data_IF_524625784234
#
_entry.id   IF_524625784234
#
_cell.length_a   1.000
_cell.length_b   1.000
_cell.length_c   1.000
_cell.angle_alpha   90.00
_cell.angle_beta   90.00
_cell.angle_gamma   90.00
#
_symmetry.space_group_name_H-M   'P 1'
#
loop_
_entity.id
_entity.type
_entity.pdbx_description
1 polymer ?
#
# COMPACT_ATOMS: atom_id res chain seq x y z
N UNK A 1 -17.34 -49.86 39.64
CA UNK A 1 -17.89 -51.38 39.93
C UNK A 1 -16.24 -51.97 39.00
N UNK A 2 -15.75 -52.31 39.25
CA UNK A 2 -15.33 -53.46 39.44
C UNK A 2 -15.45 -54.13 38.01
N UNK A 3 -14.36 -55.15 37.65
CA UNK A 3 -13.11 -56.06 37.64
C UNK A 3 -13.08 -56.46 36.51
N UNK A 4 -12.21 -57.10 36.16
CA UNK A 4 -10.83 -57.97 36.56
C UNK A 4 -10.56 -58.86 35.37
N UNK A 5 -8.82 -58.78 34.93
CA UNK A 5 -8.55 -59.74 35.35
C UNK A 5 -8.09 -60.68 34.22
N UNK A 6 -6.64 -61.24 34.04
CA UNK A 6 -5.69 -61.95 33.92
C UNK A 6 -5.68 -62.77 33.06
N UNK A 7 -4.03 -63.01 32.34
CA UNK A 7 -3.26 -64.45 32.61
C UNK A 7 -3.57 -64.82 31.02
N UNK A 8 -2.36 -64.89 30.54
CA UNK A 8 -1.49 -66.25 30.48
C UNK A 8 -0.03 -66.05 30.08
N UNK A 9 1.00 -66.36 30.54
CA UNK A 9 2.83 -66.94 30.01
C UNK A 9 2.06 -68.40 29.64
N UNK A 10 3.63 -68.38 28.92
CA UNK A 10 4.00 -69.73 28.41
C UNK A 10 4.99 -69.37 27.18
N UNK A 11 5.92 -69.17 27.37
CA UNK A 11 7.09 -69.99 27.19
C UNK A 11 7.00 -71.35 26.14
N UNK A 12 7.96 -71.13 25.57
CA UNK A 12 8.65 -72.18 24.53
C UNK A 12 10.10 -72.05 23.88
N UNK A 13 11.30 -72.79 24.59
CA UNK A 13 12.42 -72.46 24.13
C UNK A 13 13.11 -73.16 23.31
N UNK A 14 14.02 -72.95 22.70
CA UNK A 14 15.24 -73.58 21.88
C UNK A 14 14.83 -74.62 20.11
N UNK A 15 15.34 -73.96 19.32
CA UNK A 15 16.43 -75.13 18.72
C UNK A 15 17.29 -73.98 17.83
N UNK A 16 18.29 -73.97 18.03
CA UNK A 16 19.56 -73.72 17.32
C UNK A 16 19.82 -74.41 16.33
N UNK A 17 19.72 -74.45 14.82
CA UNK A 17 21.18 -74.59 14.17
C UNK A 17 21.57 -73.48 13.11
N UNK A 18 22.70 -73.52 13.14
CA UNK A 18 24.10 -72.90 12.74
C UNK A 18 23.67 -73.51 11.16
N UNK A 19 23.98 -72.61 10.05
CA UNK A 19 24.40 -72.61 8.79
C UNK A 19 24.94 -71.69 8.33
N UNK A 20 26.40 -70.98 8.27
CA UNK A 20 27.26 -69.95 7.66
C UNK A 20 26.83 -70.21 6.07
N UNK A 21 26.62 -68.67 6.27
CA UNK A 21 26.69 -68.67 4.28
C UNK A 21 27.93 -67.43 4.35
N UNK A 22 28.68 -67.19 3.96
CA UNK A 22 29.94 -65.64 4.09
C UNK A 22 28.89 -65.30 2.94
N UNK A 23 28.18 -64.10 3.02
CA UNK A 23 28.15 -63.58 1.98
C UNK A 23 28.78 -61.94 2.17
N UNK A 24 30.02 -62.10 0.63
CA UNK A 24 30.48 -61.26 0.97
C UNK A 24 30.06 -59.84 0.42
N UNK A 25 30.41 -58.76 1.21
CA UNK A 25 29.60 -57.58 1.15
C UNK A 25 29.51 -57.05 -0.48
N UNK A 26 29.13 -56.87 -1.38
CA UNK A 26 29.00 -56.11 -2.48
C UNK A 26 29.00 -54.72 -2.20
N UNK A 27 30.59 -54.25 -2.48
CA UNK A 27 30.37 -52.68 -2.64
C UNK A 27 28.97 -51.87 -3.36
N UNK A 28 28.56 -50.87 -2.83
CA UNK A 28 27.46 -50.39 -3.20
C UNK A 28 28.62 -49.05 -3.69
N UNK A 29 28.04 -49.16 -5.48
CA UNK A 29 28.65 -47.85 -6.10
C UNK A 29 28.26 -46.62 -5.18
N UNK A 30 29.49 -45.67 -4.88
CA UNK A 30 29.36 -44.22 -4.24
C UNK A 30 29.10 -43.41 -5.59
N UNK A 31 27.75 -43.27 -5.87
CA UNK A 31 27.77 -42.35 -6.88
C UNK A 31 28.75 -41.06 -6.25
N UNK A 32 29.72 -40.24 -6.61
CA UNK A 32 30.27 -39.47 -6.29
C UNK A 32 29.49 -38.18 -6.81
N UNK A 33 28.70 -37.86 -6.11
CA UNK A 33 28.07 -36.30 -6.28
C UNK A 33 29.22 -35.39 -6.27
N UNK A 34 29.60 -35.45 -7.47
CA UNK A 34 30.48 -34.03 -7.76
C UNK A 34 29.72 -33.31 -7.43
N UNK A 35 29.64 -32.38 -6.41
CA UNK A 35 29.45 -31.36 -5.69
C UNK A 35 29.70 -29.83 -7.29
N UNK A 36 28.84 -29.73 -7.76
CA UNK A 36 28.74 -28.88 -9.16
C UNK A 36 28.75 -27.65 -7.55
N UNK A 37 30.19 -27.10 -7.44
CA UNK A 37 29.94 -25.79 -6.77
C UNK A 37 29.27 -24.76 -7.50
N UNK A 38 28.51 -23.95 -6.83
CA UNK A 38 27.57 -22.89 -7.03
C UNK A 38 28.76 -22.25 -7.69
N UNK A 39 29.19 -21.57 -8.58
CA UNK A 39 29.88 -20.54 -9.09
C UNK A 39 28.55 -19.25 -7.93
N UNK A 40 28.93 -19.27 -6.69
CA UNK A 40 28.48 -18.13 -6.08
C UNK A 40 29.32 -16.54 -6.55
N UNK A 41 29.06 -16.27 -7.62
CA UNK A 41 28.70 -14.87 -7.69
C UNK A 41 27.27 -14.68 -6.94
N UNK A 42 27.55 -13.57 -5.64
CA UNK A 42 26.81 -13.16 -5.49
C UNK A 42 25.73 -12.06 -5.49
N UNK A 43 24.92 -12.86 -6.26
CA UNK A 43 24.19 -11.70 -6.72
C UNK A 43 23.02 -11.83 -6.12
N UNK A 44 22.54 -10.39 -5.66
CA UNK A 44 21.60 -10.28 -4.34
C UNK A 44 20.30 -10.31 -5.20
N UNK A 45 19.96 -11.75 -5.29
CA UNK A 45 18.24 -12.17 -5.86
C UNK A 45 17.47 -12.16 -4.79
N UNK A 46 16.02 -11.52 -5.49
CA UNK A 46 14.62 -10.85 -4.42
C UNK A 46 13.55 -11.26 -5.74
N UNK A 47 12.73 -11.49 -4.70
CA UNK A 47 11.36 -11.09 -5.49
C UNK A 47 11.08 -9.75 -5.35
N UNK A 48 10.17 -9.63 -6.57
CA UNK A 48 9.74 -8.06 -6.31
C UNK A 48 8.35 -7.77 -7.28
N UNK A 49 7.63 -6.77 -7.21
CA UNK A 49 6.59 -6.29 -8.02
C UNK A 49 6.36 -5.36 -8.96
N UNK A 50 6.17 -5.51 -10.01
CA UNK A 50 5.66 -4.50 -10.68
C UNK A 50 4.46 -3.35 -10.16
N UNK A 51 4.89 -1.97 -9.66
CA UNK A 51 4.03 -0.60 -8.97
C UNK A 51 4.56 0.45 -10.22
N UNK A 52 3.36 1.42 -10.10
CA UNK A 52 3.27 2.67 -10.44
C UNK A 52 4.64 3.72 -9.94
N UNK A 53 4.99 4.00 -10.73
CA UNK A 53 5.97 5.40 -9.61
C UNK A 53 5.46 6.32 -8.73
N UNK A 54 3.68 6.40 -9.58
CA UNK A 54 3.29 7.49 -8.68
C UNK A 54 1.95 6.34 -8.00
N UNK A 55 1.95 6.13 -6.91
CA UNK A 55 0.08 5.87 -6.64
C UNK A 55 0.25 6.53 -5.20
N UNK A 56 -1.18 6.23 -5.30
CA UNK A 56 -2.16 6.48 -3.76
C UNK A 56 -3.54 6.44 -3.06
N UNK A 57 -3.26 5.86 -2.54
CA UNK A 57 -4.89 5.28 -1.49
C UNK A 57 -5.97 6.52 -1.12
N UNK A 58 -6.49 6.69 -1.92
CA UNK A 58 -7.29 8.16 -1.01
C UNK A 58 -8.40 7.62 -0.12
N UNK A 59 -9.33 8.33 0.65
CA UNK A 59 -9.79 7.88 1.92
C UNK A 59 -10.40 9.35 2.03
N UNK A 60 -11.68 8.94 2.60
CA UNK A 60 -12.30 10.69 3.12
C UNK A 60 -11.53 11.07 4.62
N UNK A 61 -11.63 12.05 4.82
CA UNK A 61 -11.21 12.53 6.04
C UNK A 61 -12.37 12.64 7.20
N UNK A 62 -13.53 12.63 6.53
CA UNK A 62 -15.04 12.63 7.83
C UNK A 62 -15.56 11.85 7.19
N UNK A 63 -16.76 10.99 7.60
CA UNK A 63 -17.67 10.08 7.84
C UNK A 63 -18.95 10.72 6.91
N UNK A 64 -19.58 9.80 6.06
CA UNK A 64 -20.87 9.78 5.36
C UNK A 64 -21.42 9.15 4.29
N UNK A 65 -22.79 9.27 3.99
CA UNK A 65 -23.16 8.21 3.22
C UNK A 65 -22.76 8.73 2.14
N UNK A 66 -21.97 7.75 0.92
CA UNK A 66 -21.95 7.98 -0.78
C UNK A 66 -23.34 8.36 -1.33
N UNK A 67 -23.03 9.60 -2.17
CA UNK A 67 -24.03 10.18 -2.78
C UNK A 67 -23.62 9.45 -4.03
N UNK A 68 -22.25 9.76 -4.63
CA UNK A 68 -22.52 9.43 -6.10
C UNK A 68 -20.67 9.06 -6.59
N UNK A 69 -20.77 7.90 -7.03
CA UNK A 69 -19.34 7.37 -7.37
C UNK A 69 -18.93 7.75 -9.20
N UNK A 70 -18.26 8.75 -9.42
CA UNK A 70 -18.18 9.22 -10.48
C UNK A 70 -17.31 8.55 -11.82
N UNK A 71 -16.37 7.53 -11.24
CA UNK A 71 -15.01 6.68 -11.50
C UNK A 71 -15.52 5.34 -11.93
N UNK A 72 -14.98 4.43 -12.59
CA UNK A 72 -14.65 3.31 -12.77
C UNK A 72 -13.66 2.34 -12.58
N UNK A 73 -13.02 1.69 -12.53
CA UNK A 73 -11.94 0.66 -12.21
C UNK A 73 -11.08 0.67 -14.26
N UNK A 74 -10.09 1.63 -14.11
CA UNK A 74 -9.63 2.01 -15.70
C UNK A 74 -9.88 3.24 -16.36
N UNK A 75 -10.62 3.92 -15.61
CA UNK A 75 -10.89 5.40 -16.01
C UNK A 75 -9.63 6.05 -15.87
N UNK A 76 -9.18 6.90 -16.94
CA UNK A 76 -8.11 7.75 -16.74
C UNK A 76 -8.78 9.27 -15.91
N UNK A 77 -8.03 9.70 -15.22
CA UNK A 77 -8.61 10.72 -14.39
C UNK A 77 -7.70 12.21 -14.45
N UNK A 78 -8.20 13.45 -14.45
CA UNK A 78 -6.93 14.73 -14.48
C UNK A 78 -7.10 15.09 -12.95
N UNK A 79 -6.12 15.55 -12.58
CA UNK A 79 -5.96 16.37 -11.33
C UNK A 79 -6.92 17.61 -10.96
N UNK A 80 -7.81 17.46 -9.69
CA UNK A 80 -9.13 18.10 -9.47
C UNK A 80 -9.89 17.40 -10.23
N UNK A 81 -10.02 16.46 -10.77
CA UNK A 81 -11.69 15.92 -11.23
C UNK A 81 -12.19 14.90 -9.59
N UNK A 82 -13.69 15.46 -9.70
CA UNK A 82 -14.49 14.51 -8.52
C UNK A 82 -14.61 12.87 -9.12
N UNK A 83 -14.47 12.44 -8.24
CA UNK A 83 -14.18 11.05 -7.86
C UNK A 83 -15.07 10.34 -7.11
N UNK A 84 -15.60 10.26 -5.83
CA UNK A 84 -16.21 10.42 -5.15
C UNK A 84 -17.03 11.34 -4.39
N UNK A 85 -18.37 11.85 -4.13
CA UNK A 85 -18.98 12.56 -3.52
C UNK A 85 -19.82 12.13 -2.07
N UNK A 86 -20.11 12.28 -1.03
CA UNK A 86 -20.65 12.25 0.00
C UNK A 86 -22.17 13.11 -0.04
N UNK A 87 -23.03 12.28 0.86
CA UNK A 87 -24.22 13.33 1.39
C UNK A 87 -23.94 14.90 1.87
N UNK A 88 -24.24 15.89 0.94
CA UNK A 88 -23.49 17.07 1.24
C UNK A 88 -24.65 17.85 2.38
N UNK A 89 -25.89 17.21 2.29
CA UNK A 89 -27.23 18.12 2.57
C UNK A 89 -26.51 19.10 4.04
N UNK A 90 -25.85 18.31 4.83
CA UNK A 90 -25.66 18.68 6.34
C UNK A 90 -24.53 19.44 6.54
N UNK A 91 -23.94 19.45 5.65
CA UNK A 91 -22.67 20.75 5.72
C UNK A 91 -22.92 21.87 4.84
N UNK A 92 -23.74 21.64 3.94
CA UNK A 92 -24.57 22.93 2.91
C UNK A 92 -25.35 23.83 4.03
N UNK A 93 -26.02 23.34 5.04
CA UNK A 93 -26.99 23.47 6.12
C UNK A 93 -26.00 24.67 6.93
N UNK A 94 -24.98 24.04 7.81
CA UNK A 94 -24.10 24.54 8.28
C UNK A 94 -23.49 25.89 7.64
N UNK A 95 -23.25 25.64 6.09
CA UNK A 95 -22.66 26.68 6.12
C UNK A 95 -23.10 27.86 5.26
N UNK A 96 -24.61 27.42 5.12
CA UNK A 96 -25.98 28.59 5.49
C UNK A 96 -26.07 29.57 6.59
N UNK A 97 -25.78 28.81 7.50
CA UNK A 97 -26.04 28.89 9.08
C UNK A 97 -24.71 30.05 9.51
N UNK A 98 -23.60 29.58 8.63
CA UNK A 98 -22.45 30.27 9.42
C UNK A 98 -22.85 31.95 8.68
N UNK A 99 -23.09 31.35 6.77
CA UNK A 99 -23.08 33.01 6.45
C UNK A 99 -24.57 33.67 6.71
N UNK A 100 -25.93 33.18 7.15
CA UNK A 100 -26.09 33.42 7.82
C UNK A 100 -26.05 34.71 9.17
N UNK A 101 -25.01 34.03 9.94
CA UNK A 101 -24.64 34.78 10.84
C UNK A 101 -23.61 36.43 10.65
N UNK A 102 -23.07 36.17 9.76
CA UNK A 102 -22.13 37.20 8.87
C UNK A 102 -23.35 38.03 8.73
N UNK A 103 -24.00 38.10 7.93
CA UNK A 103 -25.05 38.87 7.81
C UNK A 103 -25.43 39.68 8.87
N UNK A 104 -25.40 38.86 9.86
CA UNK A 104 -26.53 39.16 11.54
C UNK A 104 -25.41 40.49 11.63
N UNK A 105 -24.31 40.10 12.03
CA UNK A 105 -22.80 40.66 12.92
C UNK A 105 -22.65 42.18 11.95
N UNK A 106 -22.99 42.15 10.32
CA UNK A 106 -22.45 43.04 9.60
C UNK A 106 -23.80 43.80 9.63
N UNK A 107 -24.44 43.19 9.60
CA UNK A 107 -25.85 44.86 10.15
C UNK A 107 -25.60 45.27 11.46
N UNK A 108 -25.19 44.88 12.46
CA UNK A 108 -25.15 45.30 13.54
C UNK A 108 -23.79 46.25 13.46
N UNK A 109 -22.83 46.26 12.67
CA UNK A 109 -21.88 47.11 12.38
C UNK A 109 -22.30 48.33 11.66
N UNK A 110 -23.11 47.88 10.50
CA UNK A 110 -23.55 48.81 9.84
C UNK A 110 -24.98 50.01 10.98
N UNK A 111 -25.84 49.28 11.72
CA UNK A 111 -26.07 50.05 12.69
C UNK A 111 -25.29 50.91 13.92
N UNK A 112 -24.01 50.43 14.07
CA UNK A 112 -23.00 51.13 15.05
C UNK A 112 -22.43 52.56 14.63
N UNK A 113 -22.41 52.34 13.27
CA UNK A 113 -22.00 53.44 12.02
C UNK A 113 -22.84 54.40 12.49
N UNK A 114 -23.60 53.64 11.65
CA UNK A 114 -25.02 54.84 11.67
C UNK A 114 -25.63 55.24 13.23
N UNK A 115 -25.42 55.10 14.08
CA UNK A 115 -25.78 55.91 15.12
C UNK A 115 -24.56 56.77 16.16
N UNK A 116 -23.07 56.59 15.62
CA UNK A 116 -22.26 57.22 15.98
C UNK A 116 -21.34 57.02 17.15
N UNK A 117 -21.23 55.76 17.43
CA UNK A 117 -20.69 54.94 18.29
C UNK A 117 -19.18 55.13 18.47
N UNK A 118 -18.43 54.90 19.47
CA UNK A 118 -16.75 54.71 19.75
C UNK A 118 -16.07 53.75 18.95
N UNK A 119 -14.82 54.39 18.69
CA UNK A 119 -14.12 53.64 17.54
C UNK A 119 -13.91 52.31 18.19
N UNK A 120 -13.77 51.73 19.59
CA UNK A 120 -13.65 50.77 20.54
C UNK A 120 -14.42 49.94 20.22
N UNK A 121 -16.13 50.13 20.08
CA UNK A 121 -17.11 49.65 19.62
C UNK A 121 -16.99 48.87 17.95
N UNK A 122 -16.52 49.81 17.14
CA UNK A 122 -16.88 49.47 16.00
C UNK A 122 -15.53 48.32 15.63
N UNK A 123 -14.29 48.83 16.22
CA UNK A 123 -13.34 47.45 16.49
C UNK A 123 -13.73 46.19 16.95
N UNK A 124 -14.69 46.90 17.82
CA UNK A 124 -15.09 44.87 18.64
C UNK A 124 -15.75 44.37 17.46
N UNK A 125 -17.13 45.25 17.18
CA UNK A 125 -17.98 44.75 15.90
C UNK A 125 -17.19 44.24 14.44
N UNK A 126 -16.12 44.77 14.17
CA UNK A 126 -15.31 44.50 12.86
C UNK A 126 -14.72 43.00 13.41
N UNK A 127 -13.53 42.69 14.98
CA UNK A 127 -13.43 41.92 14.91
C UNK A 127 -14.55 40.71 15.05
N UNK A 128 -16.17 41.24 15.72
CA UNK A 128 -16.83 39.71 15.58
C UNK A 128 -17.09 39.87 13.85
N UNK A 129 -16.76 40.01 13.16
CA UNK A 129 -17.40 40.18 11.37
C UNK A 129 -16.21 39.28 11.49
N UNK A 130 -15.14 39.32 12.05
CA UNK A 130 -13.43 38.75 11.40
C UNK A 130 -13.65 37.39 11.74
N UNK A 131 -14.02 36.87 13.22
CA UNK A 131 -14.66 35.52 13.83
C UNK A 131 -15.51 35.01 13.29
N UNK A 132 -17.03 35.76 12.63
CA UNK A 132 -18.03 34.85 11.95
C UNK A 132 -17.59 34.11 10.61
N UNK A 133 -16.89 35.26 9.66
CA UNK A 133 -16.31 35.04 8.64
C UNK A 133 -14.63 33.63 8.81
N UNK A 134 -14.28 34.06 9.69
CA UNK A 134 -13.62 32.51 10.00
C UNK A 134 -14.65 31.15 9.89
N UNK A 135 -15.37 31.41 10.76
CA UNK A 135 -16.66 29.85 10.76
C UNK A 135 -16.82 29.58 9.73
N UNK A 136 -17.44 30.74 8.91
CA UNK A 136 -17.48 30.27 7.25
C UNK A 136 -17.12 29.43 6.70
N UNK A 137 -15.51 29.97 6.74
CA UNK A 137 -13.95 29.49 6.15
C UNK A 137 -14.32 27.90 6.69
N UNK A 138 -14.47 27.82 7.97
CA UNK A 138 -14.24 26.47 8.56
C UNK A 138 -15.56 25.14 7.70
N UNK A 139 -16.61 25.89 7.80
CA UNK A 139 -17.68 25.19 7.36
C UNK A 139 -17.75 25.19 5.84
N UNK A 140 -16.95 25.50 5.11
CA UNK A 140 -16.93 26.04 3.51
C UNK A 140 -15.87 24.24 3.46
N UNK A 141 -14.29 24.77 4.24
CA UNK A 141 -13.50 23.66 4.36
C UNK A 141 -14.17 22.09 4.30
N UNK A 142 -15.13 22.03 5.47
CA UNK A 142 -15.95 20.79 6.02
C UNK A 142 -16.19 20.37 4.83
N UNK A 143 -17.06 21.24 3.86
CA UNK A 143 -18.21 20.79 3.20
C UNK A 143 -17.18 20.23 1.62
N UNK A 144 -16.00 21.03 1.29
CA UNK A 144 -15.33 20.53 0.64
C UNK A 144 -14.16 19.48 0.59
N UNK A 145 -14.02 18.78 2.17
CA UNK A 145 -13.65 17.63 2.27
C UNK A 145 -14.94 16.33 1.90
N UNK A 146 -15.91 16.61 2.16
CA UNK A 146 -17.02 15.58 0.83
C UNK A 146 -16.80 15.35 -0.03
N UNK A 147 -16.28 15.96 -1.01
CA UNK A 147 -16.03 15.45 -2.24
C UNK A 147 -14.52 14.93 -2.62
N UNK A 148 -14.07 13.47 -2.50
CA UNK A 148 -12.99 13.05 -3.19
C UNK A 148 -12.56 13.12 -4.33
N UNK A 149 -11.40 14.19 -4.83
CA UNK A 149 -10.84 14.48 -6.14
C UNK A 149 -9.22 13.65 -6.40
N UNK A 150 -9.28 13.49 -7.61
CA UNK A 150 -8.06 13.12 -7.88
C UNK A 150 -6.44 14.55 -7.25
N UNK A 151 -5.71 13.78 -7.14
CA UNK A 151 -4.84 14.54 -6.77
C UNK A 151 -3.93 14.66 -7.92
N UNK A 152 -3.24 13.73 -8.68
CA UNK A 152 -3.04 14.11 -9.91
C UNK A 152 -3.59 13.57 -11.01
N UNK A 153 -2.83 13.65 -12.20
CA UNK A 153 -3.27 12.89 -13.66
C UNK A 153 -2.79 11.06 -13.62
N UNK A 154 -3.48 10.21 -13.75
CA UNK A 154 -3.81 9.32 -13.43
C UNK A 154 -4.62 7.82 -13.92
N UNK A 155 -4.59 6.96 -13.65
CA UNK A 155 -5.86 5.59 -13.68
C UNK A 155 -6.01 5.48 -12.76
N UNK A 156 -7.53 5.16 -12.50
CA UNK A 156 -8.55 4.62 -11.22
C UNK A 156 -8.01 2.88 -11.37
N UNK A 157 -7.29 2.41 -10.30
CA UNK A 157 -6.80 0.59 -10.25
C UNK A 157 -7.78 -0.01 -9.56
N UNK A 158 -8.49 0.51 -8.37
CA UNK A 158 -9.71 0.02 -7.56
C UNK A 158 -10.54 0.72 -7.14
N UNK A 159 -12.11 1.04 -7.24
CA UNK A 159 -12.77 1.37 -6.62
C UNK A 159 -13.54 0.71 -5.31
N UNK A 160 -13.51 0.92 -3.85
CA UNK A 160 -13.69 0.25 -3.02
C UNK A 160 -15.04 0.51 -2.09
N UNK A 161 -15.76 1.62 -3.19
CA UNK A 161 -17.02 2.11 -1.96
C UNK A 161 -18.18 1.89 -3.76
N UNK A 162 -19.20 1.56 -3.00
CA UNK A 162 -20.66 1.71 -3.76
C UNK A 162 -21.72 3.22 -3.41
N UNK A 163 -22.36 3.64 -4.36
CA UNK A 163 -23.39 4.49 -3.90
C UNK A 163 -24.23 3.97 -2.43
N UNK A 164 -24.69 4.76 -1.77
CA UNK A 164 -25.36 4.57 -0.56
C UNK A 164 -24.56 3.79 0.37
N UNK A 165 -23.46 3.60 0.29
CA UNK A 165 -22.80 3.02 1.26
C UNK A 165 -22.17 3.98 2.03
N UNK A 166 -21.71 3.44 3.47
CA UNK A 166 -21.31 4.33 4.15
C UNK A 166 -19.64 4.68 4.38
N UNK A 167 -19.10 5.71 4.29
CA UNK A 167 -17.62 6.07 3.98
C UNK A 167 -17.34 6.19 5.66
N UNK A 168 -16.07 5.61 5.99
CA UNK A 168 -15.45 6.07 7.07
C UNK A 168 -13.87 6.73 7.31
N UNK A 169 -13.66 7.52 8.15
CA UNK A 169 -12.35 8.11 8.08
C UNK A 169 -11.27 7.37 8.28
N UNK A 170 -10.48 7.46 6.91
CA UNK A 170 -9.23 6.69 6.86
C UNK A 170 -9.35 5.51 5.83
N UNK A 171 -10.61 4.85 5.45
CA UNK A 171 -11.26 3.87 4.84
C UNK A 171 -10.62 4.15 3.59
N UNK A 172 -10.30 3.18 2.91
CA UNK A 172 -9.73 3.42 1.36
C UNK A 172 -10.95 3.27 0.82
N UNK A 173 -10.61 4.26 -0.28
CA UNK A 173 -12.07 4.41 -0.98
C UNK A 173 -11.72 4.54 -2.80
N UNK A 174 -10.54 4.95 -2.71
CA UNK A 174 -10.10 4.71 -4.44
C UNK A 174 -8.37 4.63 -4.38
N UNK A 175 -7.85 3.47 -4.96
CA UNK A 175 -6.73 3.73 -5.18
C UNK A 175 -6.44 4.16 -6.27
N UNK A 176 -5.34 4.70 -7.02
CA UNK A 176 -4.90 5.27 -8.34
C UNK A 176 -3.57 5.64 -7.91
N UNK A 177 -2.78 5.27 -9.79
CA UNK A 177 -1.82 5.94 -10.19
C UNK A 177 -1.29 6.21 -11.17
N UNK A 178 -0.42 6.34 -11.62
CA UNK A 178 0.10 6.84 -13.01
C UNK A 178 0.59 5.38 -13.89
N UNK A 179 -0.28 5.08 -14.38
CA UNK A 179 -0.32 3.25 -15.21
C UNK A 179 0.88 3.99 -16.37
N UNK A 180 1.25 5.36 -16.67
CA UNK A 180 2.09 5.01 -18.15
C UNK A 180 3.59 4.94 -17.22
N UNK A 181 4.53 4.45 -16.37
CA UNK A 181 5.60 4.78 -15.91
C UNK A 181 5.18 3.96 -14.49
N UNK A 182 6.29 2.39 -15.07
CA UNK A 182 6.06 1.49 -13.60
C UNK A 182 7.74 1.08 -13.08
N UNK A 183 8.22 1.38 -12.02
CA UNK A 183 8.95 1.03 -10.85
C UNK A 183 8.77 -0.62 -10.50
N UNK A 184 10.35 -1.19 -9.97
CA UNK A 184 9.90 -2.42 -9.90
C UNK A 184 10.25 -2.37 -8.03
N UNK A 185 9.58 -2.70 -7.69
CA UNK A 185 9.88 -3.14 -5.43
C UNK A 185 10.38 -4.02 -5.43
N UNK A 186 11.27 -4.70 -4.73
CA UNK A 186 11.60 -5.86 -4.23
C UNK A 186 10.88 -5.61 -2.91
N UNK A 187 10.20 -7.21 -2.64
CA UNK A 187 9.62 -7.05 -1.44
C UNK A 187 10.22 -8.15 -0.17
N UNK A 188 11.19 -8.94 -0.60
CA UNK A 188 12.42 -10.23 0.08
C UNK A 188 13.56 -9.61 0.23
N UNK A 189 13.69 -8.79 -0.27
CA UNK A 189 15.19 -8.50 -0.32
C UNK A 189 16.32 -8.46 1.34
N UNK A 190 17.40 -9.42 1.28
CA UNK A 190 17.35 -9.57 2.68
C UNK A 190 18.69 -8.67 3.13
N UNK A 191 18.53 -8.32 4.30
CA UNK A 191 19.55 -7.59 5.06
C UNK A 191 21.07 -7.54 4.83
N UNK A 192 21.21 -8.91 4.18
CA UNK A 192 22.75 -9.43 4.02
C UNK A 192 23.25 -8.90 2.67
N UNK A 193 22.23 -8.83 1.80
CA UNK A 193 22.79 -8.46 0.21
C UNK A 193 22.25 -6.75 0.49
N UNK A 194 21.86 -6.38 0.93
CA UNK A 194 21.24 -4.75 0.99
C UNK A 194 23.04 -4.04 1.10
N UNK A 195 23.73 -4.27 2.23
CA UNK A 195 25.09 -3.29 2.04
C UNK A 195 26.33 -3.75 0.84
N UNK A 196 25.73 -4.38 0.02
CA UNK A 196 26.37 -4.52 -1.17
C UNK A 196 25.87 -3.90 -2.52
N UNK A 197 24.44 -3.18 -1.71
CA UNK A 197 23.71 -2.70 -3.46
C UNK A 197 23.92 -1.03 -3.18
N UNK A 198 23.90 -0.59 -4.16
CA UNK A 198 24.11 1.14 -4.47
C UNK A 198 23.59 2.03 -4.90
N UNK A 199 22.41 2.69 -5.10
CA UNK A 199 21.87 3.60 -6.16
C UNK A 199 22.76 3.79 -7.30
N UNK A 200 22.20 3.44 -8.88
CA UNK A 200 23.02 3.14 -10.15
C UNK A 200 23.76 1.77 -10.55
N UNK A 201 23.57 1.37 -9.33
CA UNK A 201 23.78 -0.30 -9.75
C UNK A 201 23.13 -1.20 -11.12
N UNK A 202 23.31 -1.39 -11.98
CA UNK A 202 22.78 -2.23 -12.98
C UNK A 202 22.19 -3.31 -12.20
N UNK A 203 20.70 -3.80 -12.70
CA UNK A 203 20.07 -4.43 -12.27
C UNK A 203 19.18 -5.34 -13.21
N UNK A 204 19.22 -6.90 -13.41
CA UNK A 204 18.27 -7.17 -14.15
C UNK A 204 17.16 -7.96 -13.71
N UNK A 205 15.75 -7.62 -14.36
CA UNK A 205 14.70 -7.82 -14.07
C UNK A 205 13.78 -8.77 -14.68
N UNK A 206 13.64 -9.99 -14.05
CA UNK A 206 12.60 -10.97 -14.93
C UNK A 206 11.33 -11.11 -14.26
N UNK A 207 10.65 -10.69 -15.77
CA UNK A 207 8.91 -10.56 -15.12
C UNK A 207 8.15 -11.67 -15.81
N UNK A 208 8.11 -12.57 -14.61
CA UNK A 208 7.20 -13.60 -14.73
C UNK A 208 6.30 -13.63 -16.23
N UNK A 209 5.30 -12.85 -15.86
CA UNK A 209 3.64 -12.77 -16.69
C UNK A 209 4.49 -12.50 -18.20
N UNK A 210 5.68 -11.76 -18.79
CA UNK A 210 6.16 -11.60 -20.01
C UNK A 210 7.42 -12.47 -20.28
N UNK A 211 7.77 -13.26 -19.38
CA UNK A 211 9.10 -14.74 -19.93
C UNK A 211 9.95 -13.95 -20.33
N UNK A 212 10.62 -12.97 -20.03
CA UNK A 212 11.33 -11.89 -20.47
C UNK A 212 12.31 -10.87 -19.58
N UNK A 213 13.53 -10.71 -19.81
CA UNK A 213 14.43 -10.30 -18.77
C UNK A 213 14.39 -8.84 -19.27
N UNK A 214 14.08 -7.73 -18.16
CA UNK A 214 14.74 -6.12 -19.01
C UNK A 214 16.02 -5.76 -18.24
N UNK A 215 16.38 -4.88 -18.76
CA UNK A 215 17.74 -4.11 -17.28
C UNK A 215 17.28 -3.07 -17.01
N UNK A 216 17.41 -2.61 -16.07
CA UNK A 216 16.97 -1.24 -15.30
C UNK A 216 18.54 -0.90 -14.00
N UNK A 217 18.09 -0.02 -13.29
CA UNK A 217 19.17 0.46 -12.50
C UNK A 217 18.15 1.06 -11.10
N UNK A 218 19.28 0.46 -9.99
CA UNK A 218 18.60 0.58 -8.49
C UNK A 218 18.50 2.31 -8.27
N UNK A 219 17.07 2.48 -8.40
CA UNK A 219 16.94 3.91 -8.22
C UNK A 219 16.89 4.38 -6.40
N UNK A 220 16.37 3.15 -5.98
CA UNK A 220 16.71 3.67 -4.34
C UNK A 220 16.86 2.39 -3.67
N UNK A 221 17.33 2.79 -2.71
CA UNK A 221 17.62 1.46 -1.01
C UNK A 221 16.94 1.99 -0.05
N UNK A 222 15.59 1.58 0.21
CA UNK A 222 15.15 2.19 1.75
C UNK A 222 16.07 1.84 2.93
N UNK A 223 15.74 2.86 3.91
CA UNK A 223 17.21 3.15 5.16
C UNK A 223 16.10 2.63 6.05
N UNK A 224 14.98 1.90 5.85
CA UNK A 224 14.18 0.84 7.37
C UNK A 224 14.06 -0.10 6.31
N UNK A 225 14.14 -0.91 7.31
CA UNK A 225 13.35 -2.15 6.97
C UNK A 225 12.16 -2.80 7.58
N UNK A 226 11.76 -3.54 6.84
CA UNK A 226 9.99 -4.41 7.05
C UNK A 226 10.07 -5.51 7.70
N UNK A 227 9.19 -6.08 8.53
CA UNK A 227 9.37 -8.04 8.59
C UNK A 227 8.56 -8.76 7.94
N UNK A 228 8.89 -9.44 6.88
CA UNK A 228 8.20 -10.35 6.20
C UNK A 228 8.04 -11.54 6.79
N UNK A 229 7.17 -12.63 7.19
CA UNK A 229 7.00 -13.83 7.00
C UNK A 229 8.06 -14.23 8.46
N UNK A 230 8.59 -13.06 9.46
CA UNK A 230 9.81 -13.43 10.02
C UNK A 230 11.25 -12.99 9.84
N UNK A 231 11.56 -12.83 8.87
CA UNK A 231 12.48 -12.32 7.85
C UNK A 231 12.72 -10.25 7.89
N UNK A 232 14.12 -10.14 8.55
CA UNK A 232 14.24 -9.10 7.90
C UNK A 232 14.29 -8.42 6.96
N UNK A 233 13.81 -7.49 5.91
CA UNK A 233 13.54 -7.19 4.53
C UNK A 233 13.73 -5.98 4.33
N UNK A 234 14.55 -5.72 2.82
CA UNK A 234 14.78 -4.23 2.86
C UNK A 234 13.88 -4.17 1.88
N UNK A 235 13.52 -2.62 1.28
CA UNK A 235 12.52 -2.57 -0.19
C UNK A 235 14.26 -1.88 -0.88
N UNK A 236 14.49 -2.49 -2.10
CA UNK A 236 15.05 -1.79 -3.00
C UNK A 236 14.01 -1.73 -4.71
N UNK A 237 14.28 -0.32 -5.20
CA UNK A 237 13.96 0.24 -6.30
C UNK A 237 14.18 0.37 -7.22
N UNK A 238 14.24 -0.40 -8.23
CA UNK A 238 14.71 -0.58 -9.71
C UNK A 238 13.87 0.21 -11.07
N UNK A 239 14.08 1.60 -11.20
CA UNK A 239 14.08 1.61 -12.46
C UNK A 239 14.37 1.17 -13.84
N UNK A 240 12.97 0.83 -14.78
CA UNK A 240 13.59 -0.34 -16.09
C UNK A 240 14.16 1.03 -16.84
N UNK A 241 15.49 0.83 -17.47
CA UNK A 241 15.60 1.17 -18.82
C UNK A 241 14.74 1.49 -19.95
N UNK A 242 14.17 0.43 -19.99
CA UNK A 242 12.38 0.49 -21.03
C UNK A 242 11.39 0.67 -20.40
N UNK A 243 10.37 0.97 -20.99
CA UNK A 243 9.26 0.48 -20.50
C UNK A 243 8.15 -1.08 -21.26
N UNK A 244 8.22 -1.85 -20.60
CA UNK A 244 8.08 -2.56 -22.01
C UNK A 244 6.25 -2.35 -22.08
N UNK A 245 5.74 -3.13 -23.40
CA UNK A 245 4.68 -2.63 -23.49
C UNK A 245 3.63 -4.23 -22.64
N UNK A 246 2.69 -3.96 -22.12
CA UNK A 246 1.98 -4.99 -21.38
C UNK A 246 2.33 -5.21 -19.50
N UNK A 247 3.16 -4.24 -19.45
CA UNK A 247 3.40 -4.13 -17.59
C UNK A 247 2.18 -3.58 -17.39
N UNK A 248 1.45 -4.65 -15.80
CA UNK A 248 0.67 -3.77 -15.40
C UNK A 248 0.79 -3.98 -13.75
N UNK A 249 0.53 -2.87 -12.92
CA UNK A 249 0.54 -3.23 -11.84
C UNK A 249 0.39 -4.37 -10.89
N UNK A 250 1.14 -4.87 -9.92
CA UNK A 250 0.90 -6.20 -9.33
C UNK A 250 1.30 -7.01 -9.92
N UNK A 251 2.43 -7.52 -11.44
CA UNK A 251 3.26 -8.84 -11.98
C UNK A 251 3.93 -8.75 -10.88
N UNK A 252 4.28 -10.20 -11.09
CA UNK A 252 5.35 -10.87 -10.19
C UNK A 252 6.85 -10.68 -10.82
N UNK A 253 7.71 -9.80 -10.49
CA UNK A 253 9.13 -9.89 -11.41
C UNK A 253 10.31 -10.84 -10.47
N UNK A 254 11.40 -11.12 -10.67
CA UNK A 254 12.15 -11.29 -10.19
C UNK A 254 13.79 -10.29 -10.49
N UNK A 255 14.12 -9.82 -9.33
CA UNK A 255 15.63 -8.92 -9.83
C UNK A 255 16.32 -9.61 -8.98
N UNK A 256 17.77 -9.14 -10.05
CA UNK A 256 19.01 -10.18 -10.01
C UNK A 256 20.00 -8.26 -9.80
N UNK A 257 20.42 -8.37 -8.90
CA UNK A 257 21.21 -7.08 -8.66
C UNK A 257 22.80 -7.26 -8.86
N UNK A 258 23.68 -7.17 -9.48
CA UNK A 258 25.31 -7.08 -10.33
C UNK A 258 26.21 -6.99 -8.84
N UNK A 259 26.21 -7.31 -7.77
CA UNK A 259 27.34 -7.25 -6.45
C UNK A 259 28.63 -7.11 -6.82
N UNK A 260 29.46 -6.33 -7.09
CA UNK A 260 30.83 -6.51 -7.11
C UNK A 260 31.47 -6.65 -5.89
#
# INVERSE_FOLDING_TARGET
MKKVFWILTSVFALMLSACGSSATPTAIPTVSLEAASPSTTSSGSASAIVVPVQKIELSFPLSGAVKTVEVSEGDSVTAGQPLVTLETAILEAKVKEAEAKVVTVKTQLAYLIRTGTSQERLDAAQANIDSAQATVDIARAQLAQATLAAPFDGTIASVEISPAEFANPGQIVIVMGDLSHFQIETTDMSEKNVPEIKVGQPATVFIEALDENFSGKVADVARFSETVGGDVVFKVTIELDDQPEGLRWGMSAEVTVETK
#
